data_IF_826512152253
#
_entry.id   IF_826512152253
#
_cell.length_a   1.000
_cell.length_b   1.000
_cell.length_c   1.000
_cell.angle_alpha   90.00
_cell.angle_beta   90.00
_cell.angle_gamma   90.00
#
_symmetry.space_group_name_H-M   'P 1'
#
loop_
_entity.id
_entity.type
_entity.pdbx_description
1 polymer ?
#
# COMPACT_ATOMS: atom_id res chain seq x y z
N UNK A 1 9.89 -30.10 -58.42
CA UNK A 1 10.11 -30.62 -57.35
C UNK A 1 10.91 -29.60 -56.41
N UNK A 2 10.62 -28.67 -55.85
CA UNK A 2 10.75 -28.21 -54.46
C UNK A 2 12.07 -29.03 -54.09
N UNK A 3 13.52 -28.51 -54.12
CA UNK A 3 14.57 -29.22 -53.00
C UNK A 3 14.44 -28.32 -51.78
N UNK A 4 13.77 -29.22 -50.61
CA UNK A 4 13.47 -29.37 -48.74
C UNK A 4 15.28 -29.09 -48.73
N UNK A 5 15.56 -27.94 -48.69
CA UNK A 5 16.21 -27.51 -48.05
C UNK A 5 16.50 -27.57 -46.55
N UNK A 6 17.28 -29.06 -45.53
CA UNK A 6 17.06 -28.94 -44.45
C UNK A 6 17.88 -28.19 -43.76
N UNK A 7 17.50 -27.78 -42.28
CA UNK A 7 18.48 -27.35 -41.82
C UNK A 7 20.02 -28.29 -40.92
N UNK A 8 20.91 -27.62 -40.79
CA UNK A 8 22.14 -28.22 -40.41
C UNK A 8 22.23 -28.02 -38.92
N UNK A 9 22.45 -29.05 -37.93
CA UNK A 9 22.53 -29.52 -36.57
C UNK A 9 23.73 -27.56 -36.49
N UNK A 10 24.63 -27.24 -36.98
CA UNK A 10 25.85 -26.50 -36.17
C UNK A 10 25.07 -24.78 -36.67
N UNK A 11 24.13 -24.82 -37.85
CA UNK A 11 23.20 -23.27 -37.77
C UNK A 11 22.05 -23.64 -36.71
N UNK A 12 21.67 -24.53 -36.37
CA UNK A 12 21.08 -24.65 -35.06
C UNK A 12 21.49 -23.86 -34.13
N UNK A 13 23.07 -24.92 -33.69
CA UNK A 13 23.98 -24.45 -32.63
C UNK A 13 24.17 -23.10 -32.13
N UNK A 14 24.59 -22.57 -33.26
CA UNK A 14 25.07 -20.71 -33.27
C UNK A 14 24.06 -19.94 -33.09
N UNK A 15 22.87 -20.33 -33.29
CA UNK A 15 21.73 -19.50 -33.19
C UNK A 15 21.42 -19.92 -31.92
N UNK A 16 21.20 -21.04 -30.93
CA UNK A 16 20.93 -21.34 -29.54
C UNK A 16 21.93 -20.68 -28.48
N UNK A 17 23.55 -20.90 -29.06
CA UNK A 17 24.52 -20.19 -28.45
C UNK A 17 24.62 -18.55 -28.09
N UNK A 18 24.12 -17.69 -29.48
CA UNK A 18 23.74 -16.43 -29.67
C UNK A 18 22.45 -15.97 -28.97
N UNK A 19 21.61 -16.92 -28.97
CA UNK A 19 20.34 -16.40 -28.08
C UNK A 19 20.68 -16.61 -26.29
N UNK A 20 21.67 -17.54 -26.29
CA UNK A 20 22.20 -18.01 -24.68
C UNK A 20 22.97 -16.78 -23.83
N UNK A 21 23.85 -16.14 -25.11
CA UNK A 21 24.95 -14.99 -24.56
C UNK A 21 23.90 -13.74 -24.32
N UNK A 22 22.30 -13.20 -25.31
CA UNK A 22 22.10 -12.32 -25.24
C UNK A 22 21.13 -12.35 -23.93
N UNK A 23 20.07 -13.70 -23.77
CA UNK A 23 19.39 -13.64 -22.76
C UNK A 23 20.29 -13.55 -21.51
N UNK A 24 21.70 -13.48 -21.55
CA UNK A 24 22.16 -13.91 -20.21
C UNK A 24 22.69 -12.42 -19.13
N UNK A 25 22.66 -11.21 -20.72
CA UNK A 25 23.15 -10.20 -20.17
C UNK A 25 21.66 -9.58 -20.24
N UNK A 26 20.45 -9.77 -20.85
CA UNK A 26 19.20 -9.02 -20.57
C UNK A 26 17.87 -9.50 -19.53
N UNK A 27 18.17 -10.73 -19.10
CA UNK A 27 17.40 -11.50 -18.02
C UNK A 27 17.97 -10.29 -16.71
N UNK A 28 18.69 -10.54 -16.02
CA UNK A 28 19.19 -9.19 -14.95
C UNK A 28 18.58 -8.28 -14.83
N UNK A 29 19.11 -7.50 -16.29
CA UNK A 29 18.64 -6.06 -16.38
C UNK A 29 17.01 -5.75 -16.34
N UNK A 30 16.61 -6.84 -17.22
CA UNK A 30 15.07 -6.52 -16.97
C UNK A 30 14.46 -6.81 -15.34
N UNK A 31 14.74 -7.47 -14.52
CA UNK A 31 14.59 -7.75 -13.53
C UNK A 31 14.63 -6.54 -12.43
N UNK A 32 15.55 -6.09 -12.58
CA UNK A 32 16.22 -4.78 -11.73
C UNK A 32 14.95 -3.41 -12.51
N UNK A 33 14.95 -3.37 -13.68
CA UNK A 33 14.01 -2.38 -14.51
C UNK A 33 12.63 -2.59 -13.95
N UNK A 34 11.87 -4.00 -13.89
CA UNK A 34 11.05 -4.27 -13.10
C UNK A 34 10.88 -4.36 -11.61
N UNK A 35 12.03 -4.03 -10.97
CA UNK A 35 11.73 -3.50 -9.69
C UNK A 35 11.47 -2.41 -8.86
N UNK A 36 11.88 -1.28 -10.36
CA UNK A 36 12.23 0.03 -9.90
C UNK A 36 10.85 0.26 -10.87
N UNK A 37 10.32 -0.34 -11.64
CA UNK A 37 8.83 0.28 -12.04
C UNK A 37 7.81 -0.14 -11.17
N UNK A 38 7.83 -1.35 -10.20
CA UNK A 38 6.71 -2.02 -9.18
C UNK A 38 7.20 -0.83 -7.96
N UNK A 39 8.25 -0.35 -7.61
CA UNK A 39 8.93 0.88 -6.24
C UNK A 39 7.95 2.14 -7.00
N UNK A 40 8.30 2.15 -8.32
CA UNK A 40 8.06 3.92 -8.72
C UNK A 40 6.22 4.07 -8.83
N UNK A 41 5.56 2.49 -9.08
CA UNK A 41 4.01 2.33 -9.42
C UNK A 41 3.73 2.90 -7.42
N UNK A 42 4.40 1.87 -6.54
CA UNK A 42 3.91 2.15 -5.55
C UNK A 42 3.97 3.37 -4.77
N UNK A 43 5.19 4.51 -4.86
CA UNK A 43 5.11 5.61 -5.00
C UNK A 43 3.90 6.12 -5.21
N UNK A 44 4.26 6.43 -6.21
CA UNK A 44 2.60 7.03 -7.61
C UNK A 44 1.40 7.03 -6.41
N UNK A 45 0.98 5.37 -6.06
CA UNK A 45 -0.35 5.20 -5.77
C UNK A 45 -0.37 5.15 -4.24
N UNK A 46 0.87 5.73 -3.36
CA UNK A 46 1.05 6.33 -2.15
C UNK A 46 0.42 7.68 -2.10
N UNK A 47 0.78 8.59 -3.18
CA UNK A 47 0.68 9.97 -3.12
C UNK A 47 -0.88 9.93 -3.64
N UNK A 48 -1.46 9.24 -4.87
CA UNK A 48 -3.03 8.65 -4.86
C UNK A 48 -3.99 8.90 -3.68
N UNK A 49 -3.54 8.34 -2.76
CA UNK A 49 -3.89 7.72 -1.37
C UNK A 49 -4.19 8.92 -0.36
N UNK A 50 -2.83 9.29 -0.32
CA UNK A 50 -3.02 10.56 0.12
C UNK A 50 -3.93 11.76 -0.32
N UNK A 51 -3.65 12.25 -1.92
CA UNK A 51 -4.41 13.22 -2.13
C UNK A 51 -6.31 12.67 -2.41
N UNK A 52 -6.22 11.27 -1.95
CA UNK A 52 -7.43 10.61 -1.94
C UNK A 52 -8.33 10.99 -0.56
N UNK A 53 -7.11 11.01 0.23
CA UNK A 53 -7.57 11.18 2.06
C UNK A 53 -7.97 13.05 2.05
N UNK A 54 -7.75 13.56 1.52
CA UNK A 54 -7.72 14.83 1.86
C UNK A 54 -8.98 15.12 0.59
N UNK A 55 -9.24 14.70 -0.15
CA UNK A 55 -10.90 14.89 -0.83
C UNK A 55 -11.79 14.04 -0.14
N UNK A 56 -11.38 12.85 0.73
CA UNK A 56 -12.61 12.35 1.81
C UNK A 56 -12.72 13.17 2.74
N UNK A 57 -12.01 13.62 3.00
CA UNK A 57 -11.66 14.60 4.57
C UNK A 57 -12.80 16.00 4.36
N UNK A 58 -12.59 16.16 3.46
CA UNK A 58 -13.10 17.99 2.81
C UNK A 58 -14.76 17.40 2.42
N UNK A 59 -15.27 16.28 2.41
CA UNK A 59 -16.22 15.78 2.09
C UNK A 59 -17.02 15.76 3.93
N UNK A 60 -16.90 16.11 4.51
CA UNK A 60 -17.22 15.80 5.83
C UNK A 60 -18.08 14.76 6.57
N UNK A 61 -17.86 13.93 5.55
CA UNK A 61 -19.15 12.39 5.48
C UNK A 61 -19.11 11.49 6.94
N UNK A 62 -17.15 11.86 7.18
CA UNK A 62 -16.81 11.32 8.27
C UNK A 62 -16.57 11.81 9.71
N UNK A 63 -17.54 13.03 9.22
CA UNK A 63 -17.87 14.01 11.03
C UNK A 63 -18.34 12.74 11.95
N UNK A 64 -17.70 12.74 12.88
CA UNK A 64 -18.23 11.53 13.89
C UNK A 64 -18.62 12.31 15.59
N UNK A 65 -17.90 13.00 16.00
CA UNK A 65 -18.65 13.86 16.15
C UNK A 65 -19.35 14.87 16.27
N UNK A 66 -19.42 15.84 15.39
CA UNK A 66 -20.35 16.67 14.21
C UNK A 66 -19.83 17.77 14.87
N UNK A 67 -18.38 18.52 14.47
CA UNK A 67 -17.71 19.65 15.06
C UNK A 67 -17.67 20.09 13.58
N UNK A 68 -18.12 19.39 12.73
CA UNK A 68 -17.82 20.25 11.46
C UNK A 68 -16.53 19.45 10.63
N UNK A 69 -15.77 19.10 11.13
CA UNK A 69 -14.19 18.25 10.79
C UNK A 69 -14.77 17.07 10.01
N UNK A 70 -13.83 16.70 8.83
CA UNK A 70 -14.47 15.26 8.99
C UNK A 70 -13.06 14.31 8.68
N UNK A 71 -13.59 13.35 9.34
CA UNK A 71 -12.01 12.23 9.44
C UNK A 71 -11.74 11.57 8.07
N UNK A 72 -10.30 11.05 8.36
CA UNK A 72 -9.43 10.23 7.03
C UNK A 72 -10.27 8.88 7.42
N UNK A 73 -10.50 8.57 5.75
CA UNK A 73 -10.81 6.90 5.55
C UNK A 73 -10.54 6.22 5.82
N UNK A 74 -11.36 4.62 5.46
CA UNK A 74 -10.17 3.14 5.07
C UNK A 74 -10.20 3.45 3.32
N UNK A 75 -9.96 2.34 3.21
CA UNK A 75 -10.00 1.87 1.62
C UNK A 75 -11.22 1.60 0.90
N UNK A 76 -12.25 0.85 1.78
CA UNK A 76 -13.50 0.74 1.28
C UNK A 76 -14.46 1.50 1.18
N UNK A 77 -14.30 2.82 2.23
CA UNK A 77 -15.05 4.02 2.41
C UNK A 77 -14.56 5.25 1.35
N UNK A 78 -13.17 4.94 0.75
CA UNK A 78 -12.73 5.82 0.14
C UNK A 78 -12.74 5.57 -1.69
N UNK A 79 -13.17 4.18 -1.44
CA UNK A 79 -13.15 3.38 -2.85
C UNK A 79 -14.86 3.43 -3.22
N UNK A 80 -15.68 3.57 -2.12
CA UNK A 80 -17.55 4.01 -2.29
C UNK A 80 -17.88 2.30 -2.39
N UNK A 81 -17.29 1.50 -1.55
CA UNK A 81 -17.58 -0.01 -1.39
C UNK A 81 -18.30 -0.19 -0.16
N UNK A 82 -18.02 0.71 1.00
CA UNK A 82 -18.85 0.82 2.13
C UNK A 82 -19.01 1.87 2.53
N UNK A 83 -20.09 2.08 3.04
CA UNK A 83 -21.11 3.45 3.79
C UNK A 83 -19.53 3.71 4.59
N UNK A 84 -19.70 4.78 4.87
CA UNK A 84 -18.72 5.24 5.73
C UNK A 84 -19.45 5.31 7.07
N UNK A 85 -17.70 5.48 7.84
CA UNK A 85 -18.17 4.64 9.53
C UNK A 85 -19.13 3.84 9.47
N UNK A 86 -19.26 2.41 8.15
CA UNK A 86 -20.30 1.61 8.85
C UNK A 86 -20.22 0.43 10.32
N UNK A 87 -21.41 0.70 10.82
CA UNK A 87 -21.50 0.44 12.09
C UNK A 87 -21.29 0.95 12.89
N UNK A 88 -20.85 2.17 12.49
CA UNK A 88 -20.65 3.49 13.53
C UNK A 88 -22.29 4.09 14.07
N UNK A 89 -22.73 5.06 15.26
CA UNK A 89 -24.09 5.80 15.56
C UNK A 89 -24.16 7.07 14.12
N UNK A 90 -22.77 7.41 13.75
CA UNK A 90 -23.33 8.57 12.85
C UNK A 90 -22.68 7.88 11.45
N UNK A 91 -22.80 7.04 11.03
CA UNK A 91 -22.85 6.39 9.55
C UNK A 91 -23.40 7.46 8.63
N UNK A 92 -22.67 7.35 7.78
CA UNK A 92 -23.16 7.72 6.54
C UNK A 92 -23.09 7.22 5.32
N UNK A 93 -23.86 7.26 4.30
CA UNK A 93 -23.89 6.73 3.03
C UNK A 93 -22.99 6.62 2.62
N UNK A 94 -22.96 5.85 1.21
CA UNK A 94 -21.84 5.67 0.18
C UNK A 94 -21.27 6.77 0.00
N UNK A 95 -19.89 6.86 -0.36
CA UNK A 95 -19.20 8.19 -1.05
C UNK A 95 -19.22 7.92 -2.32
N UNK A 96 -20.11 8.81 -3.32
CA UNK A 96 -20.60 8.90 -4.41
C UNK A 96 -20.74 9.92 -4.81
N UNK A 97 -19.54 10.92 -5.65
CA UNK A 97 -18.56 9.82 -6.34
C UNK A 97 -17.61 9.44 -5.11
N UNK A 98 -16.61 8.14 -5.65
CA UNK A 98 -15.70 7.72 -5.01
C UNK A 98 -14.35 8.36 -5.21
N UNK A 99 -13.73 8.81 -3.96
CA UNK A 99 -12.37 9.43 -4.76
C UNK A 99 -11.10 8.38 -4.84
N UNK A 100 -10.93 7.28 -4.49
CA UNK A 100 -10.47 6.08 -4.95
C UNK A 100 -11.03 5.22 -6.09
N UNK A 101 -10.07 4.43 -6.76
CA UNK A 101 -10.32 3.28 -8.02
C UNK A 101 -10.78 2.24 -7.04
N UNK A 102 -11.48 2.12 -7.84
CA UNK A 102 -12.06 0.65 -7.55
C UNK A 102 -11.07 -0.15 -7.28
N UNK A 103 -10.01 -0.70 -7.36
CA UNK A 103 -9.31 -1.42 -7.25
C UNK A 103 -8.92 -1.45 -5.63
N UNK A 104 -9.25 -1.14 -5.26
CA UNK A 104 -9.10 -0.96 -3.52
C UNK A 104 -10.69 -1.46 -2.63
N UNK A 105 -10.98 -1.35 -4.07
CA UNK A 105 -12.47 -2.22 -3.04
C UNK A 105 -12.60 -3.39 -1.77
N UNK A 106 -11.76 -4.17 -2.44
CA UNK A 106 -11.70 -5.67 -1.98
C UNK A 106 -10.29 -5.68 -1.07
N UNK A 107 -10.17 -5.39 0.06
CA UNK A 107 -8.67 -5.51 0.87
C UNK A 107 -9.21 -7.11 1.35
N UNK A 108 -8.24 -7.72 1.74
CA UNK A 108 -8.12 -9.35 1.73
C UNK A 108 -8.73 -8.83 3.20
N UNK A 109 -8.64 -10.21 4.32
CA UNK A 109 -8.79 -10.48 5.34
C UNK A 109 -7.96 -9.52 6.32
N UNK A 110 -6.77 -9.21 6.00
CA UNK A 110 -5.84 -8.64 6.62
C UNK A 110 -6.31 -6.89 6.55
N UNK A 111 -6.90 -6.32 5.65
CA UNK A 111 -6.97 -4.94 5.13
C UNK A 111 -6.42 -4.55 3.94
N UNK A 112 -5.62 -5.74 3.71
CA UNK A 112 -4.35 -5.24 2.47
C UNK A 112 -4.75 -5.55 0.96
N UNK A 113 -4.02 -4.39 0.12
CA UNK A 113 -4.85 -4.26 -1.60
C UNK A 113 -3.28 -4.50 -1.93
N UNK A 114 -3.29 -5.60 -2.87
CA UNK A 114 -2.03 -5.75 -3.31
C UNK A 114 -2.41 -5.30 -5.24
N UNK A 115 -1.44 -4.31 -5.65
CA UNK A 115 -1.03 -3.53 -6.31
C UNK A 115 0.39 -3.39 -7.05
N UNK A 116 0.45 -3.77 -8.40
CA UNK A 116 1.59 -3.37 -8.73
C UNK A 116 3.07 -4.06 -8.29
N UNK A 117 2.75 -5.51 -7.51
CA UNK A 117 3.50 -6.46 -7.28
C UNK A 117 3.89 -5.80 -5.62
N UNK A 118 2.56 -5.02 -4.67
CA UNK A 118 2.84 -4.37 -3.69
C UNK A 118 1.56 -4.59 -3.00
N UNK A 119 1.74 -4.66 -1.40
CA UNK A 119 0.70 -4.66 -0.45
C UNK A 119 0.63 -3.49 -0.30
N UNK A 120 -0.63 -2.71 0.04
CA UNK A 120 -1.25 -1.54 1.14
C UNK A 120 -2.27 -1.98 1.54
N UNK A 121 -1.48 -0.84 3.09
CA UNK A 121 -3.01 -0.91 3.85
C UNK A 121 -2.89 0.30 4.97
N UNK A 122 -3.65 0.79 5.06
CA UNK A 122 -4.16 1.82 5.80
C UNK A 122 -4.81 1.47 7.04
N UNK A 123 -4.12 2.14 8.11
CA UNK A 123 -4.26 2.24 9.64
C UNK A 123 -5.22 3.64 10.13
N UNK A 124 -5.88 3.61 11.13
CA UNK A 124 -6.73 4.78 11.59
C UNK A 124 -6.29 4.91 12.87
N UNK A 125 -6.60 5.53 13.63
CA UNK A 125 -5.84 6.28 14.98
C UNK A 125 -7.20 5.74 16.11
N UNK A 126 -7.36 5.03 16.99
CA UNK A 126 -7.72 4.86 17.93
C UNK A 126 -8.00 5.78 19.22
N UNK A 127 -8.78 5.84 20.25
CA UNK A 127 -8.73 7.01 21.69
C UNK A 127 -7.30 6.99 21.82
N UNK A 128 -6.39 5.87 21.60
CA UNK A 128 -4.88 6.26 22.34
C UNK A 128 -3.70 6.37 21.59
N UNK A 129 -3.92 6.49 20.02
CA UNK A 129 -3.53 7.23 19.00
C UNK A 129 -2.69 5.82 18.44
N UNK A 130 -3.12 4.37 18.65
CA UNK A 130 -3.07 3.29 18.42
C UNK A 130 -3.51 3.01 17.02
N UNK A 131 -2.91 2.49 15.85
CA UNK A 131 -3.19 2.29 14.64
C UNK A 131 -4.38 1.17 14.39
N UNK A 132 -5.48 0.98 14.35
CA UNK A 132 -6.43 -0.02 13.73
C UNK A 132 -6.53 -0.34 12.47
N UNK A 133 -6.94 -0.96 11.93
CA UNK A 133 -7.26 -0.96 10.35
C UNK A 133 -8.83 -1.89 10.26
N UNK A 134 -9.59 -0.74 9.81
CA UNK A 134 -11.10 -1.38 9.79
C UNK A 134 -11.32 -1.99 8.92
N UNK A 135 -10.31 -2.09 7.69
CA UNK A 135 -10.46 -3.02 6.35
C UNK A 135 -9.66 -4.68 6.44
N UNK A 136 -9.12 -4.47 7.82
CA UNK A 136 -8.68 -5.91 8.05
C UNK A 136 -9.75 -6.21 9.37
N UNK A 137 -10.78 -5.64 9.82
CA UNK A 137 -11.58 -6.23 10.72
C UNK A 137 -11.89 -5.83 11.87
N UNK A 138 -11.14 -4.76 11.95
CA UNK A 138 -11.40 -3.45 12.94
C UNK A 138 -12.69 -3.23 13.20
N UNK A 139 -13.58 -2.87 14.03
CA UNK A 139 -14.95 -1.92 14.27
C UNK A 139 -14.35 0.19 13.61
N UNK A 140 -15.40 0.48 13.11
CA UNK A 140 -15.31 1.73 13.31
C UNK A 140 -15.59 2.89 15.00
N UNK A 141 -16.16 1.67 15.12
CA UNK A 141 -16.33 2.10 16.83
C UNK A 141 -15.23 2.47 17.69
N UNK A 142 -14.22 1.60 17.07
CA UNK A 142 -12.59 1.76 18.15
C UNK A 142 -12.04 3.10 17.51
N UNK A 143 -12.16 3.33 16.18
CA UNK A 143 -11.68 4.98 15.94
C UNK A 143 -11.92 5.91 16.72
N UNK A 144 -11.25 6.54 16.85
CA UNK A 144 -11.20 8.02 17.43
C UNK A 144 -11.52 9.28 16.34
N UNK A 145 -12.75 9.98 16.89
CA UNK A 145 -13.53 10.66 16.20
C UNK A 145 -12.13 12.14 16.08
N UNK A 146 -11.86 12.64 17.22
CA UNK A 146 -11.07 14.08 17.11
C UNK A 146 -9.72 13.63 16.35
N UNK A 147 -9.26 12.37 16.98
CA UNK A 147 -7.68 11.93 16.35
C UNK A 147 -7.68 11.83 14.83
N UNK A 148 -8.72 11.02 14.58
CA UNK A 148 -8.98 10.77 13.10
C UNK A 148 -8.52 11.67 11.92
N UNK A 149 -9.37 12.99 12.70
CA UNK A 149 -9.13 14.43 11.58
C UNK A 149 -7.65 14.77 11.14
N UNK A 150 -6.93 14.30 12.18
CA UNK A 150 -5.40 14.73 11.95
C UNK A 150 -4.50 13.89 11.75
N UNK A 151 -4.93 12.78 11.41
CA UNK A 151 -4.09 11.42 11.84
C UNK A 151 -4.77 10.11 10.88
N UNK A 152 -3.64 10.05 10.10
CA UNK A 152 -3.63 8.30 9.52
C UNK A 152 -2.53 8.04 8.97
N UNK A 153 -2.17 6.74 8.44
CA UNK A 153 -0.88 6.18 8.18
C UNK A 153 -1.14 5.19 6.63
N UNK A 154 -0.53 5.19 5.73
CA UNK A 154 -0.50 3.65 4.94
C UNK A 154 0.89 3.17 4.51
N UNK A 155 0.91 2.25 5.01
CA UNK A 155 1.70 1.17 4.35
C UNK A 155 2.27 0.57 3.37
N UNK A 156 3.07 0.88 2.15
CA UNK A 156 3.32 0.17 1.38
C UNK A 156 4.53 -0.80 0.96
N UNK A 157 4.60 -2.64 0.69
CA UNK A 157 5.40 -3.42 1.02
C UNK A 157 5.39 -4.05 -0.41
N UNK A 158 6.97 -5.05 -0.34
CA UNK A 158 6.87 -5.86 -1.70
C UNK A 158 6.32 -7.18 -1.15
N UNK A 159 5.47 -7.91 -1.84
CA UNK A 159 4.83 -9.08 -2.29
C UNK A 159 6.02 -9.62 -2.32
N UNK A 160 6.64 -9.98 -2.58
CA UNK A 160 8.17 -10.62 -2.62
C UNK A 160 9.41 -9.75 -2.35
N UNK A 161 10.15 -10.17 -1.14
CA UNK A 161 11.08 -9.22 -1.48
C UNK A 161 12.09 -9.76 -2.22
N UNK A 162 12.63 -8.28 -3.15
CA UNK A 162 13.98 -9.43 -3.93
C UNK A 162 13.51 -9.35 -5.38
N UNK A 163 12.27 -9.73 -5.47
CA UNK A 163 11.02 -9.66 -6.71
C UNK A 163 10.15 -9.42 -7.46
N UNK A 164 9.83 -8.61 -6.50
CA UNK A 164 8.76 -7.61 -6.47
C UNK A 164 8.87 -5.71 -6.05
N UNK A 165 10.29 -5.96 -5.49
CA UNK A 165 10.58 -4.63 -4.55
C UNK A 165 11.57 -4.80 -3.71
N UNK A 166 12.29 -3.78 -3.45
CA UNK A 166 13.38 -4.41 -2.15
C UNK A 166 13.44 -3.21 -1.38
N UNK A 167 12.28 -2.13 -1.43
CA UNK A 167 11.79 -0.94 0.01
C UNK A 167 10.58 -1.27 -0.05
N UNK A 168 9.91 -0.49 1.46
CA UNK A 168 9.12 -0.26 1.82
C UNK A 168 8.96 1.12 1.85
N UNK A 169 7.91 1.87 1.58
CA UNK A 169 7.63 3.04 1.83
C UNK A 169 6.21 3.16 2.65
N UNK A 170 6.10 4.46 3.29
CA UNK A 170 5.28 4.83 3.59
C UNK A 170 4.40 6.36 3.89
N UNK A 171 3.53 6.93 4.02
CA UNK A 171 2.88 7.98 4.21
C UNK A 171 1.89 8.60 5.04
N UNK A 172 2.01 9.11 5.13
CA UNK A 172 0.74 10.24 6.58
C UNK A 172 0.06 11.67 6.07
N UNK A 173 -0.41 11.84 7.23
CA UNK A 173 -1.23 12.95 6.44
C UNK A 173 -0.26 14.63 6.03
N UNK A 174 1.05 14.17 6.36
CA UNK A 174 2.01 15.44 5.65
C UNK A 174 2.23 15.07 4.20
N UNK A 175 1.64 13.90 4.00
CA UNK A 175 1.89 13.56 2.18
C UNK A 175 3.45 13.21 1.53
N UNK A 176 4.15 13.08 2.78
CA UNK A 176 5.83 12.83 2.75
C UNK A 176 5.84 11.47 1.98
N UNK A 177 6.56 10.85 1.37
CA UNK A 177 7.14 9.44 1.54
C UNK A 177 7.94 9.16 1.96
N UNK A 178 8.21 8.49 2.89
CA UNK A 178 9.01 7.63 3.34
C UNK A 178 9.70 6.19 3.26
N UNK A 179 10.54 6.30 2.95
CA UNK A 179 11.45 4.41 2.57
C UNK A 179 11.85 4.10 3.51
N UNK A 180 11.87 2.32 3.58
CA UNK A 180 13.42 1.75 4.28
C UNK A 180 13.41 0.91 3.21
N UNK A 181 15.09 0.12 3.37
CA UNK A 181 15.47 -1.58 2.81
C UNK A 181 15.39 -2.10 4.18
N UNK A 182 14.32 -3.05 3.87
CA UNK A 182 14.16 -4.22 4.92
C UNK A 182 14.19 -5.38 4.34
N UNK A 183 14.21 -6.67 4.17
CA UNK A 183 13.95 -7.82 3.99
C UNK A 183 13.00 -8.28 4.64
N UNK A 184 12.71 -8.20 5.84
CA UNK A 184 11.75 -8.17 6.55
C UNK A 184 10.10 -8.21 6.34
N UNK A 185 10.41 -7.07 5.82
CA UNK A 185 8.58 -6.51 4.96
C UNK A 185 8.45 -7.18 3.54
N UNK A 186 7.95 -8.19 3.92
CA UNK A 186 7.40 -9.22 2.75
C UNK A 186 6.12 -9.97 2.95
N UNK A 187 5.23 -10.36 2.26
CA UNK A 187 4.32 -10.94 2.42
C UNK A 187 3.08 -10.47 2.79
N UNK A 188 2.04 -11.48 2.56
CA UNK A 188 0.53 -11.04 3.38
C UNK A 188 0.60 -11.28 4.88
N UNK A 189 -0.31 -10.25 5.42
CA UNK A 189 -0.59 -10.63 6.88
C UNK A 189 0.70 -10.13 8.03
N UNK A 190 1.70 -9.22 7.00
CA UNK A 190 3.19 -8.88 7.68
C UNK A 190 2.62 -7.86 9.20
N UNK A 191 1.57 -6.97 8.84
CA UNK A 191 1.15 -5.99 9.65
C UNK A 191 0.02 -6.49 11.00
N UNK A 192 -0.83 -7.48 10.79
CA UNK A 192 -1.20 -8.54 11.74
C UNK A 192 -0.45 -9.41 12.67
N UNK A 193 0.75 -10.27 11.93
CA UNK A 193 1.21 -10.82 12.78
C UNK A 193 2.71 -10.20 13.49
N UNK A 194 2.58 -8.80 13.84
CA UNK A 194 3.79 -8.22 14.29
C UNK A 194 4.86 -7.89 13.98
N UNK A 195 5.41 -8.15 12.58
CA UNK A 195 6.32 -7.81 12.23
C UNK A 195 6.64 -6.60 12.14
N UNK A 196 5.14 -5.90 11.19
CA UNK A 196 5.80 -4.16 11.50
C UNK A 196 4.32 -3.98 11.58
N UNK A 197 4.23 -3.57 13.30
CA UNK A 197 3.56 -2.79 13.87
C UNK A 197 3.02 -1.48 13.05
N UNK A 198 1.91 -1.09 13.31
CA UNK A 198 1.46 0.32 12.35
C UNK A 198 2.59 1.65 12.90
N UNK A 199 3.12 1.71 14.24
CA UNK A 199 4.08 2.65 14.53
C UNK A 199 5.54 2.67 13.83
N UNK A 200 5.76 1.77 13.23
CA UNK A 200 7.34 1.35 12.33
C UNK A 200 7.97 2.34 11.65
N UNK A 201 7.42 3.36 11.03
CA UNK A 201 7.82 4.49 10.53
C UNK A 201 7.85 5.54 11.28
N UNK A 202 7.43 5.30 12.88
CA UNK A 202 7.86 6.87 13.85
C UNK A 202 8.48 6.62 15.01
N UNK A 203 9.15 8.31 15.33
CA UNK A 203 10.35 8.41 16.66
C UNK A 203 9.21 7.76 18.01
N UNK A 204 9.89 6.73 18.82
CA UNK A 204 9.41 6.74 19.81
C UNK A 204 7.61 5.87 19.75
N UNK A 205 7.69 5.16 18.63
CA UNK A 205 6.02 4.54 18.39
C UNK A 205 6.13 3.50 19.40
N UNK A 206 5.94 3.43 20.60
CA UNK A 206 5.45 2.74 21.23
C UNK A 206 4.04 2.31 20.95
N UNK A 207 3.80 0.70 21.40
CA UNK A 207 2.17 0.39 21.51
C UNK A 207 1.48 0.30 20.29
N UNK A 208 2.27 0.20 19.20
CA UNK A 208 1.37 0.95 17.78
C UNK A 208 0.80 2.40 18.01
N UNK A 209 1.59 2.86 18.28
CA UNK A 209 0.89 4.17 17.93
C UNK A 209 1.39 5.05 16.91
N UNK A 210 0.60 5.65 15.93
CA UNK A 210 0.47 6.42 14.81
C UNK A 210 0.56 7.75 14.55
N UNK A 211 0.62 8.40 16.19
CA UNK A 211 -0.06 9.75 16.46
C UNK A 211 1.52 10.11 16.51
N UNK A 212 2.65 9.63 16.53
CA UNK A 212 4.29 10.44 16.58
C UNK A 212 5.01 11.37 15.44
N UNK A 213 6.32 11.88 15.25
CA UNK A 213 6.78 12.12 14.29
C UNK A 213 7.36 11.16 13.82
N UNK A 214 7.41 10.86 12.70
CA UNK A 214 8.28 10.37 11.34
C UNK A 214 9.87 9.85 11.13
N UNK A 215 10.03 9.01 11.68
CA UNK A 215 11.41 8.56 11.90
C UNK A 215 12.44 8.71 10.38
N UNK A 216 12.46 10.25 10.11
CA UNK A 216 13.25 10.38 9.29
C UNK A 216 14.75 10.22 9.27
N UNK A 217 15.18 9.09 8.32
CA UNK A 217 16.57 9.37 8.79
C UNK A 217 17.38 8.16 9.53
N UNK A 218 16.16 7.47 10.38
CA UNK A 218 16.94 6.12 10.81
C UNK A 218 16.46 5.35 10.19
N UNK A 219 17.59 3.89 9.46
CA UNK A 219 17.87 2.46 9.04
C UNK A 219 17.22 1.69 9.94
N UNK A 220 15.80 1.60 10.33
CA UNK A 220 15.21 0.66 11.71
C UNK A 220 15.41 -0.31 10.94
#
# INVERSE_FOLDING_TARGET
MRKNSGFTLIELMIVVAIIAIIAAIAIPNLLSARLNANETAAVATLRNISSAQAQFQATSKADMDRDGTGGFGSFRELSGDSAVRAGHPQAAGLLNPPVLSGAFRTPNANGEVSRSGYFFQIWLPDGNGYGVCPDGGAPFTTVNADIVETTWVCYAWPVNYGNSGNRTFMVNQTGDVVTTESNLYTGTGLMTGGTMPPHSAFINGANNSITGLTAVGTNG
#
